data_IF_601488209504
#
_entry.id   IF_601488209504
#
_cell.length_a   1.000
_cell.length_b   1.000
_cell.length_c   1.000
_cell.angle_alpha   90.00
_cell.angle_beta   90.00
_cell.angle_gamma   90.00
#
_symmetry.space_group_name_H-M   'P 1'
#
loop_
_entity.id
_entity.type
_entity.pdbx_description
1 polymer ?
#
# COMPACT_ATOMS: atom_id res chain seq x y z
N UNK A 1 3.10 12.82 -45.56
CA UNK A 1 2.84 12.48 -44.01
C UNK A 1 1.70 11.78 -43.71
N UNK A 2 0.94 10.81 -45.96
CA UNK A 2 0.14 9.92 -45.61
C UNK A 2 0.45 8.83 -46.09
N UNK A 3 1.71 8.06 -46.32
CA UNK A 3 2.09 7.28 -46.30
C UNK A 3 2.37 6.53 -44.89
N UNK A 4 3.31 7.12 -44.30
CA UNK A 4 3.37 6.01 -42.94
C UNK A 4 2.05 6.07 -42.12
N UNK A 5 0.82 6.63 -41.97
CA UNK A 5 -0.76 6.13 -41.64
C UNK A 5 -0.89 4.62 -42.00
N UNK A 6 -0.66 4.42 -43.61
CA UNK A 6 -1.07 4.14 -44.41
C UNK A 6 0.04 1.99 -44.00
N UNK A 7 1.16 2.33 -43.77
CA UNK A 7 1.70 1.47 -43.63
C UNK A 7 1.39 1.06 -41.87
N UNK A 8 0.98 1.76 -41.34
CA UNK A 8 0.71 1.26 -39.79
C UNK A 8 -0.74 0.94 -39.82
N UNK A 9 -1.78 1.49 -40.39
CA UNK A 9 -2.79 0.65 -41.04
C UNK A 9 -2.60 -1.28 -41.45
N UNK A 10 -1.88 -1.04 -42.46
CA UNK A 10 -1.11 -1.94 -42.87
C UNK A 10 -0.86 -2.99 -41.80
N UNK A 11 0.34 -2.84 -41.03
CA UNK A 11 1.12 -3.93 -39.98
C UNK A 11 0.09 -4.26 -39.15
N UNK A 12 -0.79 -2.92 -38.60
CA UNK A 12 -2.41 -3.67 -37.57
C UNK A 12 -2.97 -4.74 -38.30
N UNK A 13 -3.38 -4.88 -39.24
CA UNK A 13 -3.78 -5.68 -39.80
C UNK A 13 -3.53 -6.86 -40.28
N UNK A 14 -2.05 -7.10 -41.01
CA UNK A 14 -1.26 -8.40 -40.70
C UNK A 14 -1.48 -9.09 -39.15
N UNK A 15 -0.87 -8.15 -38.29
CA UNK A 15 -1.23 -8.65 -37.06
C UNK A 15 -2.16 -9.34 -36.23
N UNK A 16 -3.00 -8.54 -36.63
CA UNK A 16 -4.55 -9.20 -36.64
C UNK A 16 -4.98 -10.92 -37.51
N UNK A 17 -4.39 -10.79 -38.14
CA UNK A 17 -4.61 -12.23 -39.12
C UNK A 17 -3.81 -13.35 -38.95
N UNK A 18 -2.99 -13.05 -38.17
CA UNK A 18 -1.40 -14.11 -38.02
C UNK A 18 -1.81 -14.57 -36.32
N UNK A 19 -2.45 -13.49 -35.66
CA UNK A 19 -3.48 -14.32 -34.65
C UNK A 19 -4.85 -15.18 -34.31
N UNK A 20 -4.90 -15.29 -35.56
CA UNK A 20 -5.95 -15.87 -36.05
C UNK A 20 -5.96 -17.25 -36.39
N UNK A 21 -4.61 -17.91 -36.96
CA UNK A 21 -3.99 -18.77 -37.44
C UNK A 21 -3.91 -19.61 -36.65
N UNK A 22 -3.53 -19.97 -35.34
CA UNK A 22 -2.91 -20.14 -34.38
C UNK A 22 -3.81 -21.39 -34.00
N UNK A 23 -3.50 -22.87 -33.81
CA UNK A 23 -4.64 -23.55 -33.22
C UNK A 23 -4.69 -23.53 -31.68
N UNK A 24 -3.95 -23.07 -31.15
CA UNK A 24 -3.54 -22.44 -29.78
C UNK A 24 -3.96 -21.50 -28.99
N UNK A 25 -5.35 -20.82 -30.10
CA UNK A 25 -6.05 -19.49 -29.64
C UNK A 25 -7.63 -20.61 -29.75
N UNK A 26 -8.27 -21.42 -30.52
CA UNK A 26 -9.14 -21.75 -30.08
C UNK A 26 -9.39 -22.12 -28.79
N UNK A 27 -8.65 -22.73 -28.05
CA UNK A 27 -8.79 -22.46 -26.49
C UNK A 27 -8.76 -21.15 -25.51
N UNK A 28 -8.59 -20.24 -25.90
CA UNK A 28 -8.44 -18.81 -25.78
C UNK A 28 -9.94 -17.76 -25.69
N UNK A 29 -10.61 -17.95 -26.94
CA UNK A 29 -11.21 -17.15 -27.57
C UNK A 29 -12.73 -17.65 -27.25
N UNK A 30 -12.49 -19.09 -26.50
CA UNK A 30 -14.06 -19.14 -25.86
C UNK A 30 -14.18 -18.72 -24.26
N UNK A 31 -13.04 -17.52 -23.85
CA UNK A 31 -12.95 -17.08 -22.35
C UNK A 31 -13.29 -16.11 -22.43
N UNK A 32 -13.64 -14.77 -23.27
CA UNK A 32 -13.53 -13.44 -23.66
C UNK A 32 -14.42 -12.80 -24.34
N UNK A 33 -15.11 -13.54 -24.55
CA UNK A 33 -16.52 -12.56 -25.49
C UNK A 33 -17.84 -13.25 -24.53
N UNK A 34 -17.89 -12.96 -23.74
CA UNK A 34 -19.16 -13.42 -22.81
C UNK A 34 -19.45 -12.25 -21.49
N UNK A 35 -18.90 -11.18 -22.01
CA UNK A 35 -19.54 -9.77 -20.92
C UNK A 35 -20.74 -8.78 -21.94
N UNK A 36 -21.19 -9.42 -22.60
CA UNK A 36 -22.09 -8.57 -23.70
C UNK A 36 -22.86 -8.95 -24.64
N UNK A 37 -23.88 -9.53 -23.80
CA UNK A 37 -25.56 -9.53 -24.30
C UNK A 37 -26.28 -10.78 -24.18
N UNK A 38 -26.17 -11.26 -22.52
CA UNK A 38 -27.15 -11.75 -21.74
C UNK A 38 -28.03 -10.97 -20.73
N UNK A 39 -28.80 -10.98 -21.13
CA UNK A 39 -29.98 -10.45 -19.94
C UNK A 39 -30.28 -11.10 -19.57
N UNK A 40 -29.72 -11.66 -18.16
CA UNK A 40 -30.06 -12.38 -17.06
C UNK A 40 -30.49 -11.75 -16.14
N UNK A 41 -32.22 -12.22 -15.88
CA UNK A 41 -33.48 -12.07 -15.15
C UNK A 41 -32.81 -12.28 -13.89
N UNK A 42 -32.86 -10.50 -13.10
CA UNK A 42 -32.23 -10.62 -11.74
C UNK A 42 -32.21 -11.34 -10.68
N UNK A 43 -33.36 -11.99 -10.37
CA UNK A 43 -34.53 -12.79 -9.71
C UNK A 43 -33.45 -14.01 -9.94
N UNK A 44 -33.09 -14.70 -10.22
CA UNK A 44 -32.37 -15.96 -10.48
C UNK A 44 -30.77 -16.11 -10.02
N UNK A 45 -30.42 -14.88 -10.12
CA UNK A 45 -29.01 -14.41 -9.53
C UNK A 45 -29.16 -14.74 -8.02
N UNK A 46 -30.19 -13.87 -7.53
CA UNK A 46 -30.65 -13.71 -6.49
C UNK A 46 -30.48 -15.53 -5.55
N UNK A 47 -31.34 -16.38 -6.75
CA UNK A 47 -31.56 -17.60 -5.63
C UNK A 47 -30.07 -18.51 -5.53
N UNK A 48 -29.28 -18.52 -7.29
CA UNK A 48 -28.25 -19.08 -6.87
C UNK A 48 -27.16 -18.43 -6.14
N UNK A 49 -27.32 -17.25 -5.93
CA UNK A 49 -26.22 -16.86 -4.82
C UNK A 49 -26.65 -16.90 -3.27
N UNK A 50 -27.83 -17.27 -3.06
CA UNK A 50 -28.51 -17.69 -2.15
C UNK A 50 -28.59 -19.50 -1.81
N UNK A 51 -28.42 -20.09 -2.74
CA UNK A 51 -27.94 -21.28 -2.59
C UNK A 51 -27.01 -21.32 -2.54
N UNK A 52 -25.61 -20.67 -3.29
CA UNK A 52 -24.53 -20.75 -3.42
C UNK A 52 -23.76 -20.59 -1.47
N UNK A 53 -24.54 -19.50 -1.17
CA UNK A 53 -24.30 -18.78 -0.15
C UNK A 53 -24.64 -20.38 1.09
N UNK A 54 -25.87 -20.84 1.01
CA UNK A 54 -26.04 -21.95 2.01
C UNK A 54 -25.54 -23.47 1.41
N UNK A 55 -24.75 -23.91 0.61
CA UNK A 55 -23.75 -24.96 0.29
C UNK A 55 -22.32 -24.33 0.46
N UNK A 56 -21.81 -23.33 0.35
CA UNK A 56 -20.58 -22.88 0.94
C UNK A 56 -20.03 -22.96 2.14
N UNK A 57 -20.21 -24.05 3.01
CA UNK A 57 -20.13 -24.22 4.09
C UNK A 57 -19.05 -23.08 4.71
N UNK A 58 -19.30 -22.55 5.82
CA UNK A 58 -18.82 -20.75 6.27
C UNK A 58 -17.48 -20.51 5.39
N UNK A 59 -17.99 -19.48 4.91
CA UNK A 59 -16.51 -18.96 4.58
C UNK A 59 -15.72 -18.54 5.44
N UNK A 60 -14.04 -18.75 5.36
CA UNK A 60 -13.30 -18.37 6.59
C UNK A 60 -13.58 -16.90 7.12
N UNK A 61 -14.17 -16.87 8.29
CA UNK A 61 -14.07 -15.27 8.93
C UNK A 61 -13.17 -14.95 8.66
N UNK A 62 -13.32 -13.65 7.30
CA UNK A 62 -12.40 -12.88 6.91
C UNK A 62 -11.29 -12.51 8.19
N UNK A 63 -9.96 -13.49 8.19
CA UNK A 63 -9.18 -13.19 9.46
C UNK A 63 -8.08 -11.80 9.29
N UNK A 64 -9.08 -10.78 9.81
CA UNK A 64 -8.34 -9.64 9.78
C UNK A 64 -7.40 -9.08 10.76
N UNK A 65 -6.26 -9.60 10.27
CA UNK A 65 -4.84 -9.68 11.14
C UNK A 65 -4.63 -8.46 11.26
N UNK A 66 -4.69 -7.89 13.14
CA UNK A 66 -4.23 -6.72 13.62
C UNK A 66 -3.16 -6.58 13.02
N UNK A 67 -2.80 -5.24 12.52
CA UNK A 67 -1.18 -5.14 12.13
C UNK A 67 -0.28 -4.40 13.51
N UNK A 68 0.79 -4.74 13.38
CA UNK A 68 1.32 -4.62 14.43
C UNK A 68 2.26 -3.23 13.94
N UNK A 69 1.91 -1.68 14.34
CA UNK A 69 3.08 -0.79 14.13
C UNK A 69 3.82 -0.37 14.48
N UNK A 70 4.87 -0.75 14.55
CA UNK A 70 5.97 -0.03 15.66
C UNK A 70 5.89 1.42 15.67
N UNK A 71 6.11 2.04 16.76
CA UNK A 71 6.54 3.56 17.09
C UNK A 71 8.01 4.04 17.83
N UNK A 72 8.93 4.87 17.85
CA UNK A 72 10.07 4.37 18.31
C UNK A 72 9.22 5.55 19.69
N UNK A 73 10.17 5.16 20.98
CA UNK A 73 10.02 5.59 22.26
C UNK A 73 11.67 7.02 21.86
N UNK A 74 11.12 8.28 22.09
CA UNK A 74 11.65 9.44 22.39
C UNK A 74 11.75 9.93 23.68
N UNK A 75 12.81 9.77 24.32
CA UNK A 75 12.92 10.78 25.52
C UNK A 75 12.70 12.60 25.26
N UNK A 76 13.55 12.95 23.96
CA UNK A 76 13.05 14.36 24.16
C UNK A 76 12.64 14.76 22.67
N UNK A 77 12.35 15.63 21.89
CA UNK A 77 11.77 16.64 21.11
C UNK A 77 10.24 15.67 20.74
N UNK A 78 9.57 15.32 21.78
CA UNK A 78 7.73 15.06 21.66
C UNK A 78 7.16 15.27 20.52
N UNK A 79 7.47 16.55 19.99
CA UNK A 79 6.95 17.14 19.08
C UNK A 79 6.03 16.10 17.94
N UNK A 80 6.96 15.68 17.35
CA UNK A 80 7.23 14.52 16.42
C UNK A 80 6.17 13.09 16.84
N UNK A 81 6.51 12.31 17.93
CA UNK A 81 6.31 11.18 18.24
C UNK A 81 6.23 11.35 20.03
N UNK A 82 5.40 11.11 21.02
CA UNK A 82 5.00 11.50 22.10
C UNK A 82 4.40 10.14 22.52
N UNK A 83 5.13 9.40 23.39
CA UNK A 83 4.28 8.06 23.91
C UNK A 83 3.98 8.07 25.49
N UNK A 84 2.64 8.14 25.80
CA UNK A 84 2.59 8.46 27.08
C UNK A 84 1.29 7.37 27.78
N UNK A 85 0.97 7.41 28.79
CA UNK A 85 0.62 5.95 29.71
C UNK A 85 -1.39 6.25 28.77
N UNK A 86 -1.30 7.70 28.36
CA UNK A 86 -2.95 7.07 27.45
C UNK A 86 -2.87 6.78 25.94
N UNK A 87 -1.61 6.87 25.33
CA UNK A 87 -1.48 6.55 23.91
C UNK A 87 -0.44 6.92 23.82
N UNK A 88 -0.35 7.06 22.07
CA UNK A 88 1.00 7.37 21.29
C UNK A 88 0.10 8.40 20.29
N UNK A 89 0.86 9.97 20.47
CA UNK A 89 0.23 11.35 19.64
C UNK A 89 1.24 12.20 19.07
N UNK A 90 0.81 12.88 18.44
CA UNK A 90 2.31 13.76 17.90
C UNK A 90 1.96 13.60 16.39
N UNK A 91 2.61 14.40 15.80
CA UNK A 91 2.48 15.01 14.27
C UNK A 91 2.41 13.91 13.40
N UNK A 92 3.51 12.85 13.27
CA UNK A 92 3.73 11.50 12.56
C UNK A 92 2.66 10.83 12.77
N UNK A 93 1.95 10.65 13.97
CA UNK A 93 0.65 9.20 14.36
C UNK A 93 -0.57 9.98 13.52
N UNK A 94 -0.88 11.78 13.55
CA UNK A 94 -1.49 11.91 13.14
C UNK A 94 -1.92 12.17 11.78
N UNK A 95 -0.81 12.52 10.93
CA UNK A 95 -0.44 12.18 9.58
C UNK A 95 -0.55 10.39 8.96
N UNK A 96 -0.42 9.97 9.72
CA UNK A 96 -0.51 8.57 9.57
C UNK A 96 -2.05 8.54 9.66
N UNK A 97 -2.76 8.62 10.69
CA UNK A 97 -4.14 8.71 10.65
C UNK A 97 -5.05 9.10 10.01
N UNK A 98 -4.70 10.20 9.32
CA UNK A 98 -5.37 10.92 8.63
C UNK A 98 -5.10 10.32 6.93
N UNK A 99 -3.85 9.87 6.96
CA UNK A 99 -3.58 8.53 5.47
C UNK A 99 -4.17 7.47 5.49
N UNK A 100 -4.57 6.39 6.86
CA UNK A 100 -5.21 5.52 6.93
C UNK A 100 -7.10 6.03 7.33
N UNK A 101 -7.29 6.98 7.19
CA UNK A 101 -8.58 7.29 6.81
C UNK A 101 -9.50 8.02 5.42
N UNK A 102 -8.39 7.42 4.81
CA UNK A 102 -8.61 7.94 3.15
C UNK A 102 -8.14 6.88 2.40
N UNK A 103 -8.19 5.78 3.33
CA UNK A 103 -7.90 4.42 2.29
C UNK A 103 -9.25 3.76 2.47
N UNK A 104 -9.94 3.03 1.16
CA UNK A 104 -10.77 2.38 0.58
C UNK A 104 -11.45 1.01 1.66
N UNK A 105 -10.69 1.09 2.79
CA UNK A 105 -10.89 -0.12 3.68
C UNK A 105 -10.68 0.31 5.29
N UNK A 106 -11.05 -0.30 5.28
CA UNK A 106 -11.11 -0.09 7.14
C UNK A 106 -9.42 -0.95 7.53
N UNK A 107 -8.47 -0.60 8.01
CA UNK A 107 -7.22 -0.75 8.52
C UNK A 107 -7.46 -1.10 10.06
N UNK A 108 -7.35 -2.29 10.50
CA UNK A 108 -7.03 -2.59 12.29
C UNK A 108 -5.35 -3.01 12.74
N UNK A 109 -5.54 -1.70 13.21
CA UNK A 109 -3.69 -2.11 13.97
C UNK A 109 -3.70 -1.88 15.42
N UNK A 110 -2.37 -1.49 15.69
CA UNK A 110 -1.94 -1.16 17.05
C UNK A 110 -0.69 -0.72 17.40
N UNK A 111 -0.38 0.44 17.86
CA UNK A 111 0.84 0.56 18.25
C UNK A 111 1.28 0.22 19.50
N UNK A 112 2.97 -0.27 18.84
CA UNK A 112 3.64 -1.03 19.57
C UNK A 112 4.71 -0.38 20.27
N UNK A 113 5.07 0.35 21.35
CA UNK A 113 6.29 1.32 21.45
C UNK A 113 7.55 0.29 20.91
N UNK A 114 8.89 0.69 20.68
CA UNK A 114 9.69 0.28 20.55
C UNK A 114 10.74 1.44 21.34
N UNK A 115 11.38 0.84 22.19
CA UNK A 115 12.47 1.11 22.87
C UNK A 115 13.99 0.94 22.89
N UNK A 116 14.26 1.11 21.00
CA UNK A 116 15.31 0.73 20.76
C UNK A 116 15.83 1.47 19.39
N UNK A 117 16.90 1.59 18.85
CA UNK A 117 17.91 2.47 17.72
C UNK A 117 16.94 1.77 16.49
N UNK A 118 16.78 2.98 15.21
CA UNK A 118 15.94 3.26 14.09
C UNK A 118 16.36 2.30 13.43
N UNK A 119 18.13 1.41 13.20
CA UNK A 119 18.28 0.79 12.57
C UNK A 119 17.65 -0.87 12.99
N UNK A 120 17.51 -0.98 14.41
CA UNK A 120 16.83 -2.26 15.25
C UNK A 120 15.44 -1.91 14.71
N UNK A 121 14.76 -1.03 14.54
CA UNK A 121 13.48 -0.60 14.23
C UNK A 121 12.69 -1.35 13.14
N UNK A 122 13.80 -0.72 12.04
CA UNK A 122 14.08 -1.37 10.71
C UNK A 122 14.04 -2.50 10.25
N UNK A 123 14.85 -3.12 10.88
CA UNK A 123 15.25 -4.53 11.31
C UNK A 123 14.04 -5.18 11.73
N UNK A 124 13.09 -4.88 12.94
CA UNK A 124 12.33 -5.36 13.28
C UNK A 124 10.93 -5.30 12.23
N UNK A 125 10.97 -5.06 11.63
CA UNK A 125 9.75 -4.32 10.49
C UNK A 125 10.29 -5.43 9.14
N UNK A 126 11.52 -6.00 8.75
CA UNK A 126 12.45 -6.27 7.77
C UNK A 126 11.83 -7.60 8.38
N UNK A 127 12.36 -8.02 9.67
CA UNK A 127 12.25 -9.61 10.12
C UNK A 127 10.52 -10.32 10.56
N UNK A 128 9.90 -9.43 10.13
CA UNK A 128 8.20 -9.13 10.21
C UNK A 128 7.72 -9.72 11.74
N UNK A 129 8.54 -9.29 12.60
CA UNK A 129 8.03 -9.11 14.26
C UNK A 129 7.13 -7.76 14.60
N UNK A 130 7.23 -6.61 13.52
CA UNK A 130 6.19 -5.67 13.48
C UNK A 130 5.86 -5.42 11.98
N UNK A 131 4.75 -5.59 11.21
CA UNK A 131 4.34 -5.42 10.54
C UNK A 131 4.61 -3.56 9.47
N UNK A 132 4.86 -2.65 10.11
CA UNK A 132 4.90 -1.86 9.90
C UNK A 132 5.96 -0.92 10.67
N UNK A 133 6.37 0.39 10.43
CA UNK A 133 6.69 1.17 11.63
C UNK A 133 6.49 2.88 11.26
N UNK A 134 5.87 3.30 11.99
CA UNK A 134 5.23 4.79 11.98
C UNK A 134 6.02 6.21 12.61
N UNK A 135 7.09 6.72 12.65
CA UNK A 135 7.39 7.97 13.23
C UNK A 135 8.40 8.83 12.45
N UNK A 136 9.53 9.62 13.18
CA UNK A 136 10.29 10.88 12.46
C UNK A 136 11.51 9.81 11.87
N UNK A 137 11.16 8.44 11.11
CA UNK A 137 12.20 7.77 10.79
C UNK A 137 12.39 8.17 9.14
N UNK A 138 14.41 8.52 9.21
CA UNK A 138 14.76 8.94 8.19
C UNK A 138 14.93 7.80 7.20
N UNK A 139 14.33 8.15 5.75
CA UNK A 139 14.81 7.53 4.80
C UNK A 139 16.34 7.33 4.28
N UNK A 140 17.34 6.36 4.26
CA UNK A 140 18.53 6.24 4.01
C UNK A 140 18.52 4.73 2.91
N UNK A 141 19.46 4.88 2.32
CA UNK A 141 19.81 4.23 1.49
C UNK A 141 19.91 2.33 1.99
N UNK A 142 20.92 2.30 3.20
CA UNK A 142 20.46 1.24 4.21
C UNK A 142 19.66 0.36 4.23
N UNK A 143 18.60 1.58 4.86
CA UNK A 143 17.28 0.94 5.80
C UNK A 143 16.53 0.71 4.41
N UNK A 144 16.68 1.38 3.36
CA UNK A 144 15.99 1.26 1.82
C UNK A 144 16.13 0.16 1.32
N UNK A 145 17.42 -0.67 1.65
CA UNK A 145 16.99 -1.92 1.46
C UNK A 145 16.91 -3.67 1.83
N UNK A 146 16.09 -2.67 3.20
CA UNK A 146 15.58 -3.80 3.63
C UNK A 146 14.76 -4.08 4.13
N UNK A 147 13.62 -2.81 4.15
CA UNK A 147 12.23 -2.73 4.22
C UNK A 147 11.54 -1.09 2.71
N UNK A 148 10.54 -1.31 2.43
CA UNK A 148 10.02 0.02 1.80
C UNK A 148 9.44 0.84 2.58
N UNK A 149 10.00 1.79 1.72
CA UNK A 149 9.51 3.00 2.64
C UNK A 149 7.85 4.11 1.80
N UNK A 150 7.15 4.10 2.38
CA UNK A 150 6.21 5.48 1.43
C UNK A 150 7.19 6.63 0.79
N UNK A 151 6.56 7.10 -0.01
CA UNK A 151 7.18 8.44 -0.22
C UNK A 151 7.12 9.70 1.05
N UNK A 152 8.41 10.55 1.29
CA UNK A 152 8.75 11.06 2.40
C UNK A 152 7.66 12.47 2.27
N UNK A 153 7.25 12.48 3.28
CA UNK A 153 5.96 13.40 3.88
C UNK A 153 6.98 14.98 4.14
N UNK A 154 8.16 14.89 4.61
CA UNK A 154 8.63 15.76 5.18
C UNK A 154 10.06 15.62 4.70
N UNK A 155 10.79 16.67 4.53
CA UNK A 155 12.12 17.13 4.04
C UNK A 155 12.64 17.27 5.17
N UNK A 156 14.00 16.44 5.52
CA UNK A 156 14.80 16.20 6.65
C UNK A 156 16.06 16.21 6.22
N UNK A 157 17.08 16.75 6.82
CA UNK A 157 18.34 17.40 6.77
C UNK A 157 19.52 17.84 8.20
N UNK A 158 20.37 17.28 8.37
CA UNK A 158 21.30 17.86 9.06
C UNK A 158 21.64 19.51 8.83
N UNK A 159 21.74 19.80 10.34
CA UNK A 159 22.23 21.45 10.76
C UNK A 159 22.97 21.71 11.52
N UNK A 160 23.81 23.04 11.61
CA UNK A 160 24.65 22.91 12.99
C UNK A 160 23.71 24.26 12.94
N UNK A 161 23.54 23.69 14.78
CA UNK A 161 23.28 24.73 15.60
C UNK A 161 24.51 25.88 16.41
N UNK A 162 24.79 27.52 16.00
CA UNK A 162 25.99 28.13 16.87
C UNK A 162 25.14 29.44 17.65
N UNK A 163 25.61 29.17 18.68
CA UNK A 163 24.80 30.52 19.71
C UNK A 163 25.76 31.51 19.27
N UNK A 164 24.53 33.01 18.87
CA UNK A 164 25.34 33.81 18.50
C UNK A 164 26.07 34.16 19.37
N UNK A 165 27.04 35.29 18.94
CA UNK A 165 27.56 35.96 19.96
C UNK A 165 26.60 37.55 20.25
N UNK A 166 26.23 37.68 20.81
CA UNK A 166 25.50 39.49 21.31
C UNK A 166 27.14 40.12 21.27
N UNK A 167 27.26 40.84 20.63
CA UNK A 167 28.55 41.92 20.05
C UNK A 167 27.51 43.42 21.64
N UNK A 168 27.96 43.33 22.96
CA UNK A 168 27.72 44.34 23.47
C UNK A 168 28.43 45.18 23.41
N UNK A 169 27.55 46.28 23.11
CA UNK A 169 28.30 47.87 22.59
C UNK A 169 28.81 48.99 24.19
#
# INVERSE_FOLDING_TARGET
MEEHRRLAMAAAFVILLTVWSSPAMAMAAAAATEVHSLGLNCNETERINAVVRRNLGGLPEVYHKKLKIAVPLKHGFRAFVNVTDQGVTGYCIDLFEAAVNKLPYRLIYEFVVFDRSYDELVQSVSSGINDAAVGDITIIADRASHVEFTMPYTESGVSMLVLAENESE
#
